data_IF_272161779504
#
_entry.id   IF_272161779504
#
_cell.length_a   1.000
_cell.length_b   1.000
_cell.length_c   1.000
_cell.angle_alpha   90.00
_cell.angle_beta   90.00
_cell.angle_gamma   90.00
#
_symmetry.space_group_name_H-M   'P 1'
#
loop_
_entity.id
_entity.type
_entity.pdbx_description
1 polymer ?
#
# COMPACT_ATOMS: atom_id res chain seq x y z
N UNK A 1 -11.55 -2.08 -20.67
CA UNK A 1 -11.46 -3.31 -19.95
C UNK A 1 -11.82 -2.45 -18.32
N UNK A 2 -12.41 -3.13 -17.51
CA UNK A 2 -12.80 -3.32 -16.10
C UNK A 2 -12.16 -4.03 -14.86
N UNK A 3 -10.97 -3.24 -14.76
CA UNK A 3 -10.21 -4.50 -13.45
C UNK A 3 -10.87 -4.80 -12.62
N UNK A 4 -11.50 -6.47 -12.42
CA UNK A 4 -12.30 -6.48 -11.11
C UNK A 4 -11.99 -7.22 -10.27
N UNK A 5 -10.56 -6.70 -9.22
CA UNK A 5 -10.13 -7.16 -8.41
C UNK A 5 -9.28 -6.31 -7.35
N UNK A 6 -9.13 -6.11 -6.08
CA UNK A 6 -8.46 -5.38 -5.00
C UNK A 6 -8.02 -6.42 -4.35
N UNK A 7 -6.41 -5.81 -4.17
CA UNK A 7 -5.84 -6.74 -3.27
C UNK A 7 -5.27 -5.94 -2.15
N UNK A 8 -5.78 -4.54 -2.16
CA UNK A 8 -5.81 -3.28 -0.59
C UNK A 8 -6.98 -2.79 -0.08
N UNK A 9 -7.48 -3.43 1.08
CA UNK A 9 -9.04 -3.44 1.40
C UNK A 9 -8.38 -3.64 2.68
N UNK A 10 -9.29 -2.31 3.56
CA UNK A 10 -9.14 -2.30 5.14
C UNK A 10 -10.77 -2.26 5.09
N UNK A 11 -11.06 -2.74 6.48
CA UNK A 11 -12.24 -2.98 7.73
C UNK A 11 -12.65 -2.42 9.11
N UNK A 12 -13.42 -2.69 9.56
CA UNK A 12 -13.63 -2.55 10.74
C UNK A 12 -12.51 -3.11 11.65
N UNK A 13 -12.02 -4.16 11.28
CA UNK A 13 -10.78 -4.45 12.06
C UNK A 13 -9.80 -3.65 12.37
N UNK A 14 -9.33 -2.74 11.26
CA UNK A 14 -8.66 -1.96 11.40
C UNK A 14 -9.06 -0.54 11.54
N UNK A 15 -8.80 0.46 10.92
CA UNK A 15 -9.32 1.74 10.37
C UNK A 15 -10.65 2.30 9.05
N UNK A 16 -10.44 1.15 8.75
CA UNK A 16 -11.65 1.06 7.67
C UNK A 16 -13.23 1.14 8.09
N UNK A 17 -13.92 1.92 7.39
CA UNK A 17 -15.22 2.14 7.74
C UNK A 17 -16.24 1.32 7.75
N UNK A 18 -15.95 -0.38 6.84
CA UNK A 18 -17.00 -0.96 6.44
C UNK A 18 -16.71 -2.23 7.27
N UNK A 19 -17.45 -3.30 7.67
CA UNK A 19 -17.34 -4.65 7.88
C UNK A 19 -17.08 -5.39 6.72
N UNK A 20 -16.20 -6.50 6.99
CA UNK A 20 -15.63 -7.12 5.92
C UNK A 20 -17.02 -8.00 5.29
N UNK A 21 -18.07 -8.45 5.78
CA UNK A 21 -19.47 -8.13 5.44
C UNK A 21 -19.79 -7.19 4.14
N UNK A 22 -20.07 -6.51 4.52
CA UNK A 22 -19.73 -5.16 3.55
C UNK A 22 -19.27 -5.21 2.75
N UNK A 23 -17.71 -4.97 2.40
CA UNK A 23 -16.97 -5.08 1.47
C UNK A 23 -17.08 -6.07 0.62
N UNK A 24 -16.87 -7.52 1.08
CA UNK A 24 -17.62 -8.17 -0.21
C UNK A 24 -19.00 -8.08 -0.55
N UNK A 25 -20.05 -7.46 -0.25
CA UNK A 25 -21.02 -7.38 -0.76
C UNK A 25 -20.96 -6.39 -1.66
N UNK A 26 -20.13 -5.31 -1.31
CA UNK A 26 -19.50 -4.20 -2.44
C UNK A 26 -19.10 -5.11 -3.35
N UNK A 27 -17.93 -5.37 -3.79
CA UNK A 27 -17.49 -6.19 -4.07
C UNK A 27 -18.54 -7.47 -5.61
N UNK A 28 -18.76 -7.94 -4.85
CA UNK A 28 -20.07 -8.76 -5.41
C UNK A 28 -21.10 -7.95 -6.51
N UNK A 29 -21.60 -6.59 -5.76
CA UNK A 29 -22.25 -5.52 -6.72
C UNK A 29 -21.27 -5.09 -7.73
N UNK A 30 -20.24 -4.49 -7.48
CA UNK A 30 -19.24 -4.25 -8.40
C UNK A 30 -18.95 -5.10 -9.92
N UNK A 31 -19.00 -7.27 -9.26
CA UNK A 31 -19.00 -7.79 -10.00
C UNK A 31 -17.12 -8.27 -10.34
N UNK A 32 -16.95 -7.91 -8.95
CA UNK A 32 -15.51 -8.42 -8.67
C UNK A 32 -15.23 -9.91 -8.88
N UNK A 33 -14.17 -10.62 -9.40
CA UNK A 33 -13.58 -12.07 -9.48
C UNK A 33 -12.89 -12.63 -7.98
N UNK A 34 -12.35 -11.26 -7.31
CA UNK A 34 -11.05 -12.11 -6.35
C UNK A 34 -11.15 -10.97 -5.62
N UNK A 35 -11.31 -10.66 -4.17
CA UNK A 35 -10.74 -9.30 -2.99
C UNK A 35 -9.99 -9.99 -2.20
N UNK A 36 -8.86 -9.22 -2.32
CA UNK A 36 -7.65 -9.20 -0.87
C UNK A 36 -8.35 -8.38 0.26
N UNK A 37 -8.27 -8.71 1.22
CA UNK A 37 -8.38 -7.94 2.79
C UNK A 37 -6.96 -8.02 3.04
N UNK A 38 -6.61 -6.44 3.37
CA UNK A 38 -5.27 -6.48 3.80
C UNK A 38 -4.93 -5.33 5.03
N UNK A 39 -5.84 -5.30 6.32
CA UNK A 39 -6.08 -4.55 7.25
C UNK A 39 -4.58 -4.14 7.79
N UNK A 40 -4.17 -3.47 8.51
CA UNK A 40 -3.14 -3.09 8.94
C UNK A 40 -2.86 -4.01 9.99
N UNK A 41 -1.12 -4.68 9.77
CA UNK A 41 -0.96 -6.09 10.59
C UNK A 41 -0.77 -5.22 11.81
N UNK A 42 -0.65 -6.38 13.34
CA UNK A 42 -0.06 -5.95 14.36
C UNK A 42 1.38 -5.49 14.26
N UNK A 43 1.53 -4.60 14.57
CA UNK A 43 2.93 -4.15 14.19
C UNK A 43 3.64 -3.78 15.88
N UNK A 44 2.75 -4.00 17.01
CA UNK A 44 3.75 -3.63 18.22
C UNK A 44 3.63 -1.94 18.92
N UNK A 45 2.96 -1.21 18.00
CA UNK A 45 2.82 0.53 18.41
C UNK A 45 1.69 0.74 17.19
N UNK A 46 1.13 1.94 17.46
CA UNK A 46 0.33 3.13 17.09
C UNK A 46 -1.25 1.98 16.70
N UNK A 47 -1.46 1.68 17.98
CA UNK A 47 -2.50 0.87 18.11
C UNK A 47 -4.28 1.11 17.43
N UNK A 48 -4.26 2.63 17.23
CA UNK A 48 -5.30 3.14 16.79
C UNK A 48 -5.63 2.57 15.24
N UNK A 49 -4.65 2.33 14.45
CA UNK A 49 -4.59 1.96 13.20
C UNK A 49 -4.27 0.74 12.76
N UNK A 50 -3.50 0.02 13.47
CA UNK A 50 -3.02 -1.48 13.73
C UNK A 50 -3.51 -2.58 14.60
N UNK A 51 -4.20 -3.23 13.91
CA UNK A 51 -4.40 -4.03 14.90
C UNK A 51 -3.66 -5.24 15.85
N UNK A 52 -4.24 -5.46 17.18
CA UNK A 52 -3.67 -6.37 17.92
C UNK A 52 -3.53 -7.83 17.64
N UNK A 53 -2.88 -8.42 18.09
CA UNK A 53 -2.38 -9.97 17.45
C UNK A 53 -3.72 -10.85 18.38
N UNK A 54 -4.87 -10.36 18.81
CA UNK A 54 -5.77 -11.02 19.21
C UNK A 54 -6.93 -10.40 17.94
N UNK A 55 -6.91 -9.10 17.63
CA UNK A 55 -7.99 -8.77 16.69
C UNK A 55 -7.35 -8.85 15.36
N UNK A 56 -5.87 -9.41 14.85
CA UNK A 56 -5.73 -9.89 13.84
C UNK A 56 -6.04 -11.07 13.88
N UNK A 57 -5.76 -12.08 14.34
CA UNK A 57 -6.38 -13.43 14.56
C UNK A 57 -7.80 -13.44 14.21
N UNK A 58 -8.54 -12.89 14.91
CA UNK A 58 -9.98 -12.92 14.50
C UNK A 58 -10.54 -12.41 13.34
N UNK A 59 -9.60 -11.55 12.84
CA UNK A 59 -9.82 -10.86 11.55
C UNK A 59 -9.66 -11.99 10.52
N UNK A 60 -8.44 -12.40 10.29
CA UNK A 60 -8.05 -13.59 9.77
C UNK A 60 -9.41 -14.51 9.60
N UNK A 61 -9.87 -14.87 10.88
CA UNK A 61 -10.55 -15.85 10.76
C UNK A 61 -11.99 -15.75 10.30
N UNK A 62 -12.32 -14.72 10.45
CA UNK A 62 -13.74 -13.72 9.64
C UNK A 62 -13.77 -13.90 8.44
N UNK A 63 -12.26 -13.42 7.58
CA UNK A 63 -12.31 -12.69 6.40
C UNK A 63 -12.33 -14.61 6.01
N UNK A 64 -11.58 -15.58 5.79
CA UNK A 64 -11.64 -16.86 5.63
C UNK A 64 -12.99 -17.30 5.54
N UNK A 65 -13.41 -17.55 7.09
CA UNK A 65 -15.35 -17.51 7.04
C UNK A 65 -16.26 -17.15 5.80
N UNK A 66 -15.96 -15.69 5.89
CA UNK A 66 -16.73 -15.08 5.10
C UNK A 66 -16.44 -15.96 3.34
N UNK A 67 -14.99 -15.85 3.33
CA UNK A 67 -14.82 -16.19 2.01
C UNK A 67 -15.40 -17.34 1.39
N UNK A 68 -15.45 -18.31 2.45
CA UNK A 68 -16.00 -19.74 2.18
C UNK A 68 -17.58 -19.43 1.57
N UNK A 69 -18.30 -18.47 2.20
CA UNK A 69 -19.75 -18.31 1.20
C UNK A 69 -20.16 -17.20 0.32
N UNK A 70 -19.04 -16.53 0.05
CA UNK A 70 -18.78 -15.31 -1.43
C UNK A 70 -18.79 -16.02 -2.28
N UNK A 71 -19.54 -15.33 -3.36
CA UNK A 71 -19.68 -15.33 -4.66
C UNK A 71 -18.32 -15.29 -5.27
N UNK A 72 -17.51 -14.22 -5.02
CA UNK A 72 -15.92 -14.25 -5.30
C UNK A 72 -15.03 -14.72 -4.82
N UNK A 73 -13.62 -14.84 -5.11
CA UNK A 73 -12.75 -15.38 -4.30
C UNK A 73 -12.07 -14.15 -3.43
N UNK A 74 -12.24 -14.58 -2.28
CA UNK A 74 -11.35 -13.88 -1.26
C UNK A 74 -10.49 -14.42 -0.74
N UNK A 75 -9.79 -13.04 -0.33
CA UNK A 75 -7.75 -13.58 0.41
C UNK A 75 -7.61 -12.64 1.38
N UNK A 76 -7.24 -13.61 2.67
CA UNK A 76 -7.35 -13.25 3.79
C UNK A 76 -5.40 -12.18 3.86
N UNK A 77 -5.04 -11.57 3.46
CA UNK A 77 -3.82 -11.12 3.17
C UNK A 77 -3.70 -10.38 4.92
N UNK A 78 -2.50 -9.31 4.59
CA UNK A 78 -2.27 -8.35 5.87
C UNK A 78 -1.13 -6.72 5.38
N UNK A 79 -1.40 -5.83 5.89
CA UNK A 79 -0.83 -4.81 4.77
C UNK A 79 0.26 -4.44 6.55
N UNK A 80 1.80 -4.56 5.82
CA UNK A 80 2.58 -4.97 7.08
C UNK A 80 3.65 -3.66 6.28
N UNK A 81 3.89 -2.90 8.16
CA UNK A 81 4.35 -1.76 8.53
C UNK A 81 6.09 -2.36 8.42
N UNK A 82 7.05 -1.73 7.72
CA UNK A 82 8.27 -2.01 7.84
C UNK A 82 8.63 -1.85 8.67
N UNK A 83 8.81 -1.35 9.51
CA UNK A 83 9.31 -0.54 11.08
C UNK A 83 8.99 -1.71 12.00
N UNK A 84 7.82 -2.86 11.47
CA UNK A 84 7.34 -3.37 13.09
C UNK A 84 8.36 -4.33 12.84
N UNK A 85 8.74 -4.52 14.46
CA UNK A 85 9.43 -6.02 14.76
C UNK A 85 9.69 -7.38 13.84
N UNK A 86 10.71 -7.93 13.61
CA UNK A 86 11.44 -8.80 12.77
C UNK A 86 10.20 -10.28 13.10
N UNK A 87 10.08 -10.62 14.79
CA UNK A 87 9.27 -11.58 15.04
C UNK A 87 7.87 -11.37 14.49
N UNK A 88 6.81 -10.15 15.06
CA UNK A 88 5.91 -10.01 14.13
C UNK A 88 5.57 -10.29 13.08
N UNK A 89 6.50 -9.78 12.34
CA UNK A 89 6.33 -9.44 10.48
C UNK A 89 6.57 -10.84 10.43
N UNK A 90 7.31 -11.95 10.77
CA UNK A 90 7.48 -13.72 10.22
C UNK A 90 6.13 -13.95 10.85
N UNK A 91 5.44 -13.68 11.95
CA UNK A 91 4.57 -14.56 12.40
C UNK A 91 2.78 -14.01 11.51
N UNK A 92 2.95 -12.53 11.11
CA UNK A 92 2.05 -12.11 10.16
C UNK A 92 2.45 -13.36 8.65
N UNK A 93 3.61 -13.03 8.18
CA UNK A 93 3.74 -13.67 7.15
C UNK A 93 3.53 -15.12 6.95
N UNK A 94 3.25 -16.10 8.09
CA UNK A 94 2.98 -17.32 8.01
C UNK A 94 1.88 -17.67 8.61
N UNK A 95 1.27 -15.96 8.49
CA UNK A 95 -0.80 -16.50 8.93
C UNK A 95 -1.61 -15.72 8.04
N UNK A 96 -1.18 -14.87 7.24
CA UNK A 96 -1.64 -14.39 6.08
C UNK A 96 -1.85 -15.11 4.62
N UNK A 97 -2.38 -15.00 3.62
CA UNK A 97 -2.11 -15.89 2.52
C UNK A 97 -1.42 -14.68 1.11
N UNK A 98 -0.91 -13.58 1.85
CA UNK A 98 -0.28 -12.48 1.31
C UNK A 98 -0.22 -11.51 1.99
N UNK A 99 1.03 -10.52 1.84
CA UNK A 99 1.30 -9.78 2.48
C UNK A 99 1.76 -8.48 1.88
N UNK A 100 1.41 -7.62 2.09
CA UNK A 100 1.50 -5.85 1.82
C UNK A 100 2.23 -5.26 2.08
N UNK A 101 3.86 -5.09 1.88
CA UNK A 101 4.90 -4.22 2.62
C UNK A 101 4.72 -2.63 2.30
N UNK A 102 4.65 -2.06 3.31
CA UNK A 102 4.19 -0.56 3.45
C UNK A 102 5.04 0.67 4.96
N UNK A 103 5.80 1.37 3.78
CA UNK A 103 6.27 2.22 5.12
C UNK A 103 5.50 3.32 5.23
N UNK A 104 5.03 3.87 6.54
CA UNK A 104 4.60 4.75 6.57
C UNK A 104 4.97 5.67 7.70
N UNK A 105 6.32 5.27 8.64
CA UNK A 105 6.99 5.85 9.55
C UNK A 105 8.02 6.62 9.28
N UNK A 106 8.93 7.30 9.85
CA UNK A 106 10.11 7.90 9.51
C UNK A 106 11.22 8.00 10.79
N UNK A 107 10.00 7.85 11.92
CA UNK A 107 10.54 8.02 13.38
C UNK A 107 9.32 6.95 14.56
N UNK A 108 9.94 6.41 14.80
CA UNK A 108 9.21 6.04 16.27
C UNK A 108 8.96 6.12 17.19
N UNK A 109 9.91 7.23 17.59
CA UNK A 109 10.47 8.00 18.86
C UNK A 109 10.55 9.50 18.32
N UNK A 110 9.76 10.27 18.01
CA UNK A 110 10.33 11.46 18.01
C UNK A 110 9.73 12.66 19.04
N UNK A 111 10.22 12.58 20.23
CA UNK A 111 9.71 13.59 21.72
C UNK A 111 8.40 12.27 22.08
N UNK A 112 8.61 11.07 21.92
CA UNK A 112 7.83 10.32 22.72
C UNK A 112 6.55 10.02 21.96
N UNK A 113 6.64 10.43 20.55
CA UNK A 113 5.71 10.12 19.34
C UNK A 113 6.33 9.23 18.05
N UNK A 114 4.88 8.34 17.23
CA UNK A 114 5.40 7.84 16.23
C UNK A 114 5.28 9.31 14.93
N UNK A 115 6.02 9.21 14.19
CA UNK A 115 5.76 10.06 13.00
C UNK A 115 5.88 9.31 11.64
N UNK A 116 4.75 9.32 11.50
CA UNK A 116 4.05 9.08 9.84
C UNK A 116 4.10 10.16 8.98
N UNK A 117 4.47 9.64 8.07
CA UNK A 117 4.25 10.20 6.50
C UNK A 117 3.14 11.21 5.80
N UNK A 118 1.90 10.10 6.55
CA UNK A 118 1.26 10.44 6.14
C UNK A 118 0.05 10.79 7.68
N UNK A 119 0.55 10.87 8.08
CA UNK A 119 -0.67 11.21 9.66
C UNK A 119 -0.79 12.80 9.65
N UNK A 120 -0.51 13.36 11.03
CA UNK A 120 -0.43 14.79 11.46
C UNK A 120 0.79 15.82 10.39
N UNK A 121 -0.03 16.46 9.75
CA UNK A 121 1.16 16.93 8.92
C UNK A 121 1.75 18.44 10.10
N UNK A 122 1.22 18.60 11.02
CA UNK A 122 1.96 19.38 12.15
C UNK A 122 3.17 18.86 12.56
N UNK A 123 3.04 17.61 13.04
CA UNK A 123 4.07 16.72 13.67
C UNK A 123 5.04 16.29 12.52
N UNK A 124 4.88 16.40 11.44
CA UNK A 124 5.69 16.03 10.18
C UNK A 124 6.78 17.54 9.96
N UNK A 125 5.92 18.62 9.90
CA UNK A 125 6.67 19.67 9.62
C UNK A 125 7.33 19.76 10.75
N UNK A 126 7.33 19.40 12.46
CA UNK A 126 8.38 19.70 13.02
C UNK A 126 9.54 18.70 13.27
N UNK A 127 8.81 17.70 13.20
CA UNK A 127 9.94 16.49 12.49
C UNK A 127 11.33 17.43 11.46
N UNK A 128 10.65 17.51 10.36
CA UNK A 128 11.35 17.89 8.86
C UNK A 128 12.14 18.98 9.83
N UNK A 129 11.65 20.01 10.58
CA UNK A 129 12.51 21.43 10.94
C UNK A 129 13.76 20.75 11.61
N UNK A 130 13.25 20.00 12.68
CA UNK A 130 13.93 19.30 13.42
C UNK A 130 15.42 18.12 13.59
N UNK A 131 14.74 17.19 12.39
CA UNK A 131 15.22 16.61 12.55
C UNK A 131 15.94 16.08 11.04
N UNK A 132 15.26 16.87 9.85
CA UNK A 132 15.76 17.27 8.77
C UNK A 132 16.18 18.08 8.45
N UNK A 133 16.68 19.25 9.23
CA UNK A 133 16.86 20.46 9.24
C UNK A 133 16.55 21.69 8.21
N UNK A 134 15.39 21.34 8.01
CA UNK A 134 14.12 21.45 7.29
C UNK A 134 14.42 21.49 5.66
N UNK A 135 14.73 20.46 5.78
CA UNK A 135 15.47 20.14 4.34
C UNK A 135 13.76 18.62 4.05
N UNK A 136 13.00 19.41 3.10
CA UNK A 136 12.25 18.24 2.78
C UNK A 136 12.43 16.74 2.28
N UNK A 137 13.69 17.22 1.35
CA UNK A 137 14.58 16.08 0.09
C UNK A 137 14.96 15.31 1.72
N UNK A 138 15.26 15.50 2.67
CA UNK A 138 15.90 14.81 3.47
C UNK A 138 15.07 13.61 3.90
N UNK A 139 13.77 14.44 4.50
CA UNK A 139 12.77 13.74 4.79
C UNK A 139 12.11 12.27 3.45
N UNK A 140 11.94 12.69 2.52
CA UNK A 140 12.16 11.62 1.50
C UNK A 140 13.02 10.65 1.66
N UNK A 141 14.43 11.32 1.53
CA UNK A 141 15.47 10.13 1.69
C UNK A 141 15.11 9.05 3.21
N UNK A 142 15.03 9.81 4.02
CA UNK A 142 14.71 8.73 5.20
C UNK A 142 14.04 7.47 5.11
N UNK A 143 12.75 8.20 4.47
CA UNK A 143 11.48 7.68 4.26
C UNK A 143 11.83 6.45 3.22
N UNK A 144 12.55 6.61 2.12
CA UNK A 144 13.28 5.22 0.96
C UNK A 144 13.88 4.67 1.64
N UNK A 145 14.68 5.21 2.54
CA UNK A 145 16.09 4.23 3.32
C UNK A 145 15.24 2.91 4.16
N UNK A 146 14.05 3.78 4.83
CA UNK A 146 13.77 2.71 5.67
C UNK A 146 12.68 1.86 5.08
N UNK A 147 11.90 2.31 3.61
CA UNK A 147 10.86 1.36 3.29
C UNK A 147 11.69 0.45 1.71
N UNK A 148 12.74 0.64 1.81
CA UNK A 148 13.79 -0.22 0.78
C UNK A 148 14.29 -1.32 1.88
N UNK A 149 15.04 -0.48 3.00
CA UNK A 149 15.37 -1.95 3.93
C UNK A 149 14.46 -2.81 4.08
N UNK A 150 12.98 -2.65 4.57
CA UNK A 150 12.12 -3.12 4.95
C UNK A 150 11.66 -4.33 3.66
N UNK A 151 11.53 -3.96 2.86
CA UNK A 151 10.99 -4.71 1.35
C UNK A 151 12.22 -5.87 1.20
N UNK A 152 13.16 -5.20 1.53
CA UNK A 152 14.89 -6.29 1.10
C UNK A 152 14.67 -7.22 2.55
N UNK A 153 14.37 -7.27 3.30
CA UNK A 153 14.14 -7.90 4.55
C UNK A 153 12.36 -8.47 4.80
N UNK A 154 11.74 -8.43 4.06
CA UNK A 154 10.29 -9.07 4.38
C UNK A 154 10.34 -9.63 3.13
N UNK A 155 10.40 -9.38 1.93
CA UNK A 155 10.33 -9.73 0.54
C UNK A 155 8.72 -9.73 0.32
N UNK A 156 7.74 -9.01 0.79
CA UNK A 156 6.25 -8.75 0.39
C UNK A 156 5.91 -9.65 -0.60
N UNK A 157 4.55 -10.13 -0.85
CA UNK A 157 4.41 -10.09 -2.19
C UNK A 157 3.91 -9.21 -3.15
N UNK A 158 3.52 -7.97 -2.32
CA UNK A 158 3.08 -6.79 -2.82
C UNK A 158 3.99 -5.73 -2.50
N UNK A 159 4.40 -4.51 -3.00
CA UNK A 159 4.86 -3.53 -2.40
C UNK A 159 3.90 -2.36 -2.34
N UNK A 160 3.25 -1.43 -1.35
CA UNK A 160 2.70 -1.02 -1.04
C UNK A 160 3.05 0.41 -1.58
N UNK A 161 2.15 1.50 -1.78
CA UNK A 161 1.94 2.84 -2.45
C UNK A 161 3.56 3.84 -2.11
N UNK A 162 4.51 3.07 -3.39
CA UNK A 162 5.91 3.08 -2.87
C UNK A 162 6.35 4.61 -2.47
N UNK A 163 6.09 5.49 -3.26
CA UNK A 163 6.05 6.74 -2.89
C UNK A 163 5.27 7.41 -2.02
N UNK A 164 4.35 6.54 -1.21
CA UNK A 164 3.43 7.92 0.48
C UNK A 164 4.20 8.82 1.08
N UNK A 165 5.16 9.06 0.75
CA UNK A 165 5.82 10.68 1.13
C UNK A 165 5.49 11.76 0.58
N UNK A 166 5.26 11.58 -0.68
CA UNK A 166 4.45 12.53 -1.49
C UNK A 166 3.04 13.11 -0.97
N UNK A 167 2.49 12.54 -0.34
CA UNK A 167 1.31 13.15 0.29
C UNK A 167 1.00 14.35 0.57
N UNK A 168 1.99 14.81 1.76
CA UNK A 168 2.09 16.13 1.77
C UNK A 168 2.79 16.74 0.89
N UNK A 169 3.61 16.59 0.01
CA UNK A 169 4.88 16.85 -0.47
C UNK A 169 4.17 18.59 -1.09
N UNK A 170 3.33 18.57 -1.82
CA UNK A 170 2.88 19.68 -2.39
C UNK A 170 2.40 20.75 -1.59
N UNK A 171 1.50 20.19 -0.36
CA UNK A 171 0.56 20.93 0.09
C UNK A 171 1.07 22.00 1.19
N UNK A 172 2.35 20.83 2.23
CA UNK A 172 3.28 21.95 2.74
C UNK A 172 4.47 22.33 2.44
N UNK A 173 4.60 21.70 1.08
CA UNK A 173 5.77 22.67 0.52
C UNK A 173 7.20 21.93 0.88
N UNK A 174 7.07 20.77 1.15
CA UNK A 174 8.41 19.81 1.52
C UNK A 174 9.25 19.62 0.71
N UNK A 175 9.09 19.79 -0.36
CA UNK A 175 9.81 19.25 -1.72
C UNK A 175 9.08 19.90 -2.64
N UNK A 176 9.45 19.74 -3.74
CA UNK A 176 9.01 19.51 -5.76
C UNK A 176 9.40 18.37 -5.93
N UNK A 177 8.50 17.24 -6.03
CA UNK A 177 8.14 16.15 -6.55
C UNK A 177 8.18 15.67 -8.11
N UNK A 178 8.62 16.88 -8.49
CA UNK A 178 8.37 16.72 -10.24
C UNK A 178 10.25 17.08 -10.15
N UNK A 179 10.65 17.72 -9.51
CA UNK A 179 11.99 18.22 -9.27
C UNK A 179 12.95 17.16 -9.68
N UNK A 180 14.30 17.36 -10.48
CA UNK A 180 15.45 16.56 -10.29
C UNK A 180 15.88 15.59 -9.26
N UNK A 181 15.88 16.25 -7.57
CA UNK A 181 16.72 15.96 -6.98
C UNK A 181 15.66 14.84 -6.03
N UNK A 182 14.21 15.10 -6.17
CA UNK A 182 13.10 14.03 -5.70
C UNK A 182 13.19 13.05 -6.74
N UNK A 183 13.53 13.26 -8.24
CA UNK A 183 13.06 12.17 -9.12
C UNK A 183 14.23 11.11 -9.15
N UNK A 184 15.57 11.64 -8.58
CA UNK A 184 16.79 11.02 -8.78
C UNK A 184 16.80 9.93 -7.35
N UNK A 185 16.48 10.83 -6.54
CA UNK A 185 16.25 10.06 -5.26
C UNK A 185 15.32 8.59 -4.95
N UNK A 186 14.07 9.05 -5.83
CA UNK A 186 13.10 8.08 -5.93
C UNK A 186 13.51 6.93 -6.72
N UNK A 187 14.05 7.23 -7.86
CA UNK A 187 14.63 6.25 -8.93
C UNK A 187 15.52 5.00 -8.03
N UNK A 188 16.61 5.97 -7.64
CA UNK A 188 17.58 4.89 -6.91
C UNK A 188 16.91 4.13 -5.84
N UNK A 189 15.87 4.55 -4.99
CA UNK A 189 15.32 3.98 -3.94
C UNK A 189 14.88 2.76 -4.96
N UNK A 190 13.92 2.76 -5.96
CA UNK A 190 13.00 1.96 -6.79
C UNK A 190 14.12 1.00 -7.38
N UNK A 191 15.16 1.59 -7.86
CA UNK A 191 16.42 0.51 -8.60
C UNK A 191 16.56 -0.60 -6.95
N UNK A 192 17.11 0.00 -5.97
CA UNK A 192 17.50 -0.88 -4.91
C UNK A 192 16.39 -1.79 -4.46
N UNK A 193 15.25 -0.99 -4.23
CA UNK A 193 13.67 -2.35 -4.00
C UNK A 193 13.53 -3.20 -4.64
N UNK A 194 14.36 -3.07 -6.03
CA UNK A 194 13.95 -4.12 -7.03
C UNK A 194 14.01 -5.92 -6.64
N UNK A 195 15.17 -5.80 -6.30
CA UNK A 195 15.29 -7.39 -5.31
C UNK A 195 14.89 -7.87 -4.44
N UNK A 196 13.83 -7.08 -4.05
CA UNK A 196 12.85 -8.01 -3.25
C UNK A 196 11.73 -8.71 -3.78
N UNK A 197 11.56 -8.52 -5.27
CA UNK A 197 10.74 -9.58 -6.14
C UNK A 197 8.89 -9.75 -5.66
N UNK A 198 8.49 -8.70 -5.21
CA UNK A 198 7.19 -8.12 -5.08
C UNK A 198 6.46 -7.69 -6.36
N UNK A 199 4.96 -7.49 -6.02
CA UNK A 199 4.54 -6.55 -7.14
C UNK A 199 4.53 -5.15 -7.13
N UNK A 200 4.37 -4.48 -7.70
CA UNK A 200 4.49 -2.76 -7.43
C UNK A 200 2.92 -2.15 -7.57
N UNK A 201 2.14 -1.94 -6.21
CA UNK A 201 0.64 -1.87 -6.17
C UNK A 201 0.59 -0.26 -7.27
N UNK A 202 -0.61 0.05 -8.01
CA UNK A 202 -0.77 1.02 -8.78
C UNK A 202 -1.85 1.69 -7.38
N UNK A 203 -1.49 2.21 -6.87
CA UNK A 203 -2.50 2.58 -5.69
C UNK A 203 -3.42 3.98 -5.60
N UNK A 204 -4.60 4.09 -5.52
CA UNK A 204 -5.36 4.88 -5.97
C UNK A 204 -6.52 5.43 -4.64
N UNK A 205 -5.87 4.94 -3.72
CA UNK A 205 -6.28 5.64 -2.37
C UNK A 205 -6.33 6.94 -1.97
N UNK A 206 -5.32 7.74 -2.42
CA UNK A 206 -4.73 9.14 -2.52
C UNK A 206 -6.49 9.89 -3.24
N UNK A 207 -6.21 9.66 -4.47
CA UNK A 207 -7.18 9.85 -5.31
C UNK A 207 -8.55 9.60 -4.62
N UNK A 208 -8.94 8.72 -3.94
CA UNK A 208 -10.47 8.33 -3.35
C UNK A 208 -10.55 9.17 -2.27
N UNK A 209 -9.04 9.40 -1.29
CA UNK A 209 -9.60 10.68 0.28
C UNK A 209 -9.51 11.81 -0.50
N UNK A 210 -9.08 12.40 -1.63
CA UNK A 210 -9.30 13.57 -2.26
C UNK A 210 -7.41 14.11 -1.73
N UNK A 211 -6.48 13.58 -1.25
CA UNK A 211 -5.64 14.24 -1.13
C UNK A 211 -4.59 14.64 -2.34
N UNK A 212 -4.98 13.58 -3.49
CA UNK A 212 -3.62 13.30 -4.91
C UNK A 212 -4.87 13.54 -5.85
N UNK A 213 -4.47 13.63 -6.95
CA UNK A 213 -5.31 13.65 -8.48
C UNK A 213 -4.46 12.29 -9.03
N UNK A 214 -3.34 11.76 -8.46
CA UNK A 214 -2.79 11.03 -9.50
C UNK A 214 -2.34 10.00 -8.21
N UNK A 215 -2.34 8.60 -8.85
CA UNK A 215 -1.98 7.53 -7.99
C UNK A 215 -0.57 7.31 -7.13
N UNK A 216 -0.26 6.33 -6.14
CA UNK A 216 0.95 6.24 -6.00
C UNK A 216 1.31 4.46 -6.28
N UNK A 217 2.29 4.58 -7.55
CA UNK A 217 3.82 5.50 -7.11
C UNK A 217 3.72 6.66 -8.86
N UNK A 218 4.16 7.59 -8.94
CA UNK A 218 4.54 8.44 -10.52
C UNK A 218 4.53 7.52 -11.60
N UNK A 219 4.04 7.91 -13.10
CA UNK A 219 4.42 7.36 -13.97
C UNK A 219 5.71 7.49 -14.73
N UNK A 220 6.78 8.07 -14.21
CA UNK A 220 8.11 7.44 -14.11
C UNK A 220 8.57 6.57 -13.32
N UNK A 221 8.53 6.34 -12.14
CA UNK A 221 8.70 4.78 -10.88
C UNK A 221 8.19 3.82 -11.91
N UNK A 222 6.89 3.99 -12.13
CA UNK A 222 6.23 2.91 -13.05
C UNK A 222 6.67 2.28 -14.59
N UNK A 223 6.92 3.50 -15.38
CA UNK A 223 8.36 3.51 -16.39
C UNK A 223 9.51 2.86 -15.82
N UNK A 224 10.00 3.34 -14.69
CA UNK A 224 11.33 2.67 -14.49
C UNK A 224 11.06 1.37 -14.11
N UNK A 225 10.10 0.36 -13.06
CA UNK A 225 9.55 -0.76 -12.59
C UNK A 225 9.39 -1.87 -14.23
N UNK A 226 9.03 -1.39 -14.75
CA UNK A 226 8.37 -2.22 -15.97
C UNK A 226 9.80 -2.04 -16.67
N UNK A 227 10.59 -1.32 -17.14
CA UNK A 227 11.91 -1.49 -17.40
C UNK A 227 13.14 -2.96 -16.82
N UNK A 228 12.74 -2.84 -15.74
CA UNK A 228 13.32 -3.87 -15.09
C UNK A 228 13.10 -4.65 -15.42
N UNK A 229 11.82 -4.82 -15.55
CA UNK A 229 10.78 -6.27 -15.73
C UNK A 229 9.47 -6.36 -14.37
N UNK A 230 9.72 -5.54 -13.87
CA UNK A 230 8.71 -5.13 -12.52
C UNK A 230 7.27 -5.46 -13.18
N UNK A 231 6.74 -6.60 -12.45
CA UNK A 231 5.04 -6.45 -12.40
C UNK A 231 4.50 -5.76 -11.66
N UNK A 232 3.17 -5.01 -11.85
CA UNK A 232 2.42 -4.63 -11.10
C UNK A 232 0.54 -4.98 -10.74
N UNK A 233 0.26 -4.46 -10.10
CA UNK A 233 -0.86 -4.65 -9.72
C UNK A 233 -2.23 -3.45 -9.28
N UNK A 234 -3.00 -3.20 -9.20
CA UNK A 234 -4.07 -2.03 -9.03
C UNK A 234 -4.61 -2.23 -7.91
N UNK A 235 -4.82 -1.08 -7.02
CA UNK A 235 -5.13 -1.24 -5.65
C UNK A 235 -6.23 0.02 -5.55
N UNK A 236 -6.95 0.03 -4.49
CA UNK A 236 -7.60 1.43 -4.10
C UNK A 236 -7.27 1.74 -2.69
N UNK A 237 -6.77 0.45 -1.72
CA UNK A 237 -6.62 1.08 -0.57
C UNK A 237 -7.62 1.38 0.24
N UNK A 238 -8.63 0.65 -0.12
CA UNK A 238 -9.81 0.77 -0.04
C UNK A 238 -10.20 0.51 1.86
N UNK A 239 -11.08 2.12 2.76
CA UNK A 239 -11.30 1.95 3.69
C UNK A 239 -12.84 2.34 3.46
N UNK A 240 -13.68 2.57 2.49
CA UNK A 240 -14.77 2.69 2.46
C UNK A 240 -15.40 1.57 1.26
N UNK A 241 -16.57 1.08 1.32
CA UNK A 241 -17.15 -0.15 0.81
C UNK A 241 -17.60 0.88 -0.60
N UNK A 242 -18.07 1.93 -0.78
CA UNK A 242 -18.28 3.03 -1.95
C UNK A 242 -17.17 3.61 -3.10
N UNK A 243 -15.92 3.14 -2.04
CA UNK A 243 -14.61 3.42 -2.82
C UNK A 243 -13.97 2.17 -3.39
N UNK A 244 -14.46 1.19 -3.19
CA UNK A 244 -13.53 -0.19 -3.66
C UNK A 244 -12.81 0.13 -5.58
N UNK A 245 -13.29 0.37 -6.20
CA UNK A 245 -12.96 0.74 -7.71
C UNK A 245 -12.26 1.70 -7.86
N UNK A 246 -12.51 2.73 -6.85
CA UNK A 246 -11.82 4.48 -7.39
C UNK A 246 -10.70 4.43 -8.16
N UNK A 247 -11.03 5.08 -8.64
CA UNK A 247 -10.16 6.15 -10.08
C UNK A 247 -9.12 4.47 -10.64
N UNK A 248 -9.63 2.92 -10.87
CA UNK A 248 -9.58 1.99 -11.51
C UNK A 248 -9.15 2.32 -12.71
N UNK A 249 -9.72 2.94 -13.93
CA UNK A 249 -10.01 3.14 -15.34
C UNK A 249 -8.87 4.15 -15.50
N UNK A 250 -8.66 4.94 -14.65
CA UNK A 250 -7.35 5.97 -14.52
C UNK A 250 -6.21 5.17 -14.04
N UNK A 251 -6.31 4.36 -13.33
CA UNK A 251 -5.31 3.55 -13.21
C UNK A 251 -4.39 2.40 -14.64
N UNK A 252 -5.53 1.85 -14.70
CA UNK A 252 -5.62 1.43 -16.06
C UNK A 252 -4.79 1.58 -16.97
N UNK A 253 -5.87 3.23 -17.25
CA UNK A 253 -4.59 3.91 -18.77
C UNK A 253 -3.38 4.58 -18.61
N UNK A 254 -3.14 4.52 -17.11
CA UNK A 254 -1.52 5.23 -16.40
C UNK A 254 -0.61 3.63 -17.14
N UNK A 255 -1.04 2.56 -16.29
CA UNK A 255 -0.01 1.71 -16.75
C UNK A 255 -0.06 1.41 -18.54
N UNK A 256 -0.87 1.57 -19.36
CA UNK A 256 -1.11 1.48 -20.63
C UNK A 256 0.13 2.98 -20.96
N UNK A 257 -0.31 3.62 -20.43
CA UNK A 257 0.56 5.07 -21.30
C UNK A 257 2.14 4.80 -20.79
N UNK A 258 2.05 4.18 -19.33
CA UNK A 258 3.60 3.98 -19.18
C UNK A 258 4.31 2.54 -19.79
N UNK A 259 3.60 1.67 -20.94
CA UNK A 259 4.00 0.94 -21.09
C UNK A 259 3.49 -0.84 -21.20
N UNK A 260 2.46 -0.95 -20.02
CA UNK A 260 2.11 -2.11 -19.94
C UNK A 260 0.96 -2.37 -20.14
N UNK A 261 1.39 -4.02 -20.73
CA UNK A 261 0.63 -4.42 -21.52
C UNK A 261 -0.64 -5.79 -20.63
N UNK A 262 -0.34 -5.81 -19.97
CA UNK A 262 -0.52 -6.75 -18.72
C UNK A 262 -0.40 -6.28 -17.54
N UNK A 263 -1.12 -6.47 -16.17
CA UNK A 263 -1.25 -6.28 -15.28
C UNK A 263 -1.90 -7.54 -14.22
N UNK A 264 -1.19 -7.72 -13.11
CA UNK A 264 -1.73 -8.77 -12.59
C UNK A 264 -2.54 -8.53 -11.10
N UNK A 265 -3.66 -9.61 -11.01
CA UNK A 265 -4.48 -9.16 -10.40
C UNK A 265 -5.30 -10.76 -9.28
N UNK A 266 -5.40 -10.59 -8.31
CA UNK A 266 -5.54 -11.53 -7.19
C UNK A 266 -6.57 -12.88 -8.00
N UNK A 267 -5.67 -13.80 -7.90
CA UNK A 267 -6.64 -15.29 -8.50
C UNK A 267 -7.68 -15.41 -7.64
N UNK A 268 -8.42 -16.12 -8.94
CA UNK A 268 -9.50 -16.89 -8.46
C UNK A 268 -9.73 -18.06 -8.18
N UNK A 269 -8.38 -19.10 -8.06
CA UNK A 269 -8.31 -20.88 -7.80
C UNK A 269 -6.94 -20.48 -6.29
N UNK A 270 -6.34 -21.62 -6.70
CA UNK A 270 -5.21 -21.89 -5.15
C UNK A 270 -4.06 -20.48 -5.39
N UNK A 271 -3.72 -20.13 -7.23
CA UNK A 271 -2.67 -19.01 -7.05
C UNK A 271 -3.08 -17.89 -6.72
N UNK A 272 -2.16 -16.84 -5.92
CA UNK A 272 -2.38 -15.81 -5.88
C UNK A 272 -2.55 -14.79 -6.56
N UNK A 273 -1.42 -15.16 -7.92
CA UNK A 273 -1.96 -14.09 -9.26
C UNK A 273 -2.27 -14.58 -10.07
N UNK A 274 -2.99 -13.68 -11.18
CA UNK A 274 -3.28 -14.12 -12.46
C UNK A 274 -3.22 -12.53 -13.60
N UNK A 275 -2.76 -12.77 -14.71
CA UNK A 275 -2.13 -12.04 -15.84
C UNK A 275 -3.79 -11.65 -16.13
N UNK A 276 -3.64 -10.58 -16.35
CA UNK A 276 -4.99 -9.60 -17.34
C UNK A 276 -4.45 -8.49 -18.41
N UNK A 277 -5.12 -8.73 -19.32
CA UNK A 277 -4.88 -7.33 -20.45
C UNK A 277 -5.02 -6.33 -19.76
N UNK A 278 -4.15 -5.09 -19.93
CA UNK A 278 -4.63 -3.75 -20.05
C UNK A 278 -5.89 -3.77 -20.75
#
# INVERSE_FOLDING_TARGET
>A
MRFLSNAHTHSTFCDGKNPPEEMIRAAERLGFVSLGFSGHASQGFDWEYSMTAETQKSYLETVRALGRTAKLRVWAGLEQDTAAPEALKAENRRAADYVIGSAHYVSLDFHGRTVAVDGDPTLLRQYVHEECGGDGLELARQYFDVHVAGLLGDRPDIIGHFDLVRKYAQSEGFFEETGPAYRRLALNALERAFPCGGVLEVNTGAIARGYRDDPYPTAELLGAWREMGGCTTITSDCHDAAMLDCAFDRAAELLRRTGYRTVLRLGTGEELWQEEKL
#
